data_IF_729580960178
#
_entry.id   IF_729580960178
#
_cell.length_a   1.000
_cell.length_b   1.000
_cell.length_c   1.000
_cell.angle_alpha   90.00
_cell.angle_beta   90.00
_cell.angle_gamma   90.00
#
_symmetry.space_group_name_H-M   'P 1'
#
loop_
_entity.id
_entity.type
_entity.pdbx_description
1 polymer ?
#
# COMPACT_ATOMS: atom_id res chain seq x y z
N UNK A 1 12.55 -15.37 -12.28
CA UNK A 1 12.40 -13.73 -11.19
C UNK A 1 10.86 -13.91 -10.86
N UNK A 2 10.47 -13.71 -9.66
CA UNK A 2 9.08 -13.98 -9.32
C UNK A 2 9.01 -12.95 -9.10
N UNK A 3 7.52 -12.19 -8.96
CA UNK A 3 6.87 -10.76 -8.88
C UNK A 3 5.94 -10.96 -7.87
N UNK A 4 6.08 -10.17 -6.85
CA UNK A 4 5.75 -10.15 -5.49
C UNK A 4 4.68 -8.84 -5.74
N UNK A 5 3.03 -8.70 -5.39
CA UNK A 5 2.48 -7.56 -5.27
C UNK A 5 2.42 -7.48 -4.21
N UNK A 6 2.81 -6.31 -3.20
CA UNK A 6 1.83 -6.16 -1.85
C UNK A 6 1.07 -4.88 -2.12
N UNK A 7 -0.27 -5.35 -1.74
CA UNK A 7 -1.07 -4.15 -1.22
C UNK A 7 -2.05 -4.32 0.12
N UNK A 8 -1.37 -2.87 0.24
CA UNK A 8 -2.29 -2.10 1.93
C UNK A 8 -3.16 -0.97 1.60
N UNK A 9 -3.95 -0.40 2.94
CA UNK A 9 -4.23 1.15 2.65
C UNK A 9 -4.41 1.38 3.55
N UNK A 10 -4.31 1.48 4.91
CA UNK A 10 -3.75 2.20 6.28
C UNK A 10 -3.18 1.78 6.99
N UNK A 11 -2.81 2.88 7.51
CA UNK A 11 -1.97 3.13 8.88
C UNK A 11 -1.14 1.78 9.45
N UNK A 12 -1.66 1.22 10.48
CA UNK A 12 -1.87 -0.05 11.03
C UNK A 12 -1.18 -1.01 10.35
N UNK A 13 -1.47 -1.44 9.04
CA UNK A 13 -1.04 -2.05 7.59
C UNK A 13 0.31 -1.73 7.23
N UNK A 14 0.58 -0.73 6.84
CA UNK A 14 1.58 0.19 6.52
C UNK A 14 3.02 -0.37 7.73
N UNK A 15 2.63 0.15 9.10
CA UNK A 15 3.67 0.29 10.30
C UNK A 15 4.30 -1.28 9.94
N UNK A 16 3.23 -2.62 9.22
CA UNK A 16 3.69 -4.23 9.71
C UNK A 16 4.06 -4.68 8.14
N UNK A 17 3.34 -4.04 7.09
CA UNK A 17 4.10 -4.47 5.81
C UNK A 17 5.58 -3.54 5.37
N UNK A 18 5.95 -2.08 5.99
CA UNK A 18 6.73 -1.42 5.06
C UNK A 18 7.94 -2.30 5.18
N UNK A 19 8.43 -2.94 6.66
CA UNK A 19 9.62 -3.62 6.69
C UNK A 19 9.79 -4.41 5.51
N UNK A 20 8.30 -5.39 5.39
CA UNK A 20 8.74 -6.54 4.56
C UNK A 20 9.00 -5.72 3.09
N UNK A 21 8.23 -4.87 2.48
CA UNK A 21 8.53 -4.47 1.31
C UNK A 21 10.19 -4.01 1.46
N UNK A 22 10.74 -3.52 2.16
CA UNK A 22 12.28 -3.18 2.44
C UNK A 22 12.96 -5.03 2.53
N UNK A 23 12.63 -5.54 3.08
CA UNK A 23 13.51 -7.16 2.84
C UNK A 23 13.14 -7.81 1.40
N UNK A 24 11.61 -8.00 0.98
CA UNK A 24 11.83 -8.15 -0.42
C UNK A 24 12.61 -7.49 -1.65
N UNK A 25 12.48 -6.19 -1.60
CA UNK A 25 13.21 -5.29 -2.41
C UNK A 25 14.72 -5.61 -2.09
N UNK A 26 15.46 -6.43 -1.26
CA UNK A 26 16.95 -6.77 -1.14
C UNK A 26 17.08 -8.31 -1.47
N UNK A 27 16.12 -9.11 -1.37
CA UNK A 27 16.43 -10.33 -2.51
C UNK A 27 16.69 -10.19 -3.95
N UNK A 28 17.69 -11.04 -4.07
CA UNK A 28 17.74 -11.84 -5.99
C UNK A 28 16.82 -12.38 -6.24
N UNK A 29 16.39 -11.92 -7.46
CA UNK A 29 15.52 -12.92 -8.28
C UNK A 29 13.80 -12.61 -8.05
N UNK A 30 13.87 -11.80 -6.91
CA UNK A 30 12.22 -11.24 -6.54
C UNK A 30 11.90 -9.77 -7.12
N UNK A 31 11.06 -9.41 -7.64
CA UNK A 31 10.35 -8.39 -8.34
C UNK A 31 9.42 -7.29 -7.05
N UNK A 32 9.56 -7.00 -6.15
CA UNK A 32 8.93 -6.30 -5.24
C UNK A 32 8.29 -5.46 -6.18
N UNK A 33 6.53 -5.47 -5.92
CA UNK A 33 5.70 -3.93 -6.58
C UNK A 33 5.34 -4.09 -4.97
N UNK A 34 4.65 -2.46 -4.96
CA UNK A 34 3.71 -1.58 -3.67
C UNK A 34 2.54 -1.38 -4.60
N UNK A 35 1.40 -1.89 -3.99
CA UNK A 35 0.24 -1.03 -4.54
C UNK A 35 -0.60 -0.80 -3.11
N UNK A 36 -0.56 0.41 -2.77
CA UNK A 36 -1.58 1.25 -1.91
C UNK A 36 -2.87 1.64 -2.01
N UNK A 37 -3.88 1.01 -1.49
CA UNK A 37 -5.39 1.56 -1.97
C UNK A 37 -5.59 2.78 -1.31
N UNK A 38 -4.76 3.28 -0.29
CA UNK A 38 -5.35 5.16 0.44
C UNK A 38 -6.21 5.31 1.39
N UNK A 39 -7.11 4.33 1.80
CA UNK A 39 -8.10 4.32 2.52
C UNK A 39 -7.64 5.50 4.15
N UNK A 40 -6.44 5.41 4.24
CA UNK A 40 -6.04 6.76 5.34
C UNK A 40 -5.17 7.34 5.04
N UNK A 41 -4.78 8.18 3.61
CA UNK A 41 -4.35 8.56 3.20
C UNK A 41 -2.99 9.74 4.08
N UNK A 42 -3.27 10.41 4.71
CA UNK A 42 -2.35 11.47 5.36
C UNK A 42 -1.78 10.71 6.25
N UNK A 43 -2.50 9.85 6.85
CA UNK A 43 -1.49 8.92 8.07
C UNK A 43 0.07 7.59 7.30
N UNK A 44 -1.32 7.08 6.21
CA UNK A 44 -0.29 6.84 5.35
C UNK A 44 0.95 6.77 5.03
N UNK A 45 1.22 7.90 4.64
CA UNK A 45 2.13 8.71 3.92
C UNK A 45 2.49 8.98 4.95
N UNK A 46 2.55 9.13 6.32
CA UNK A 46 3.60 9.55 7.22
C UNK A 46 4.54 8.35 7.10
N UNK A 47 3.84 6.83 7.13
CA UNK A 47 4.31 5.49 7.54
C UNK A 47 5.28 5.10 6.14
N UNK A 48 4.87 5.64 5.16
CA UNK A 48 5.54 5.05 3.84
C UNK A 48 6.91 6.30 3.93
N UNK A 49 6.88 7.60 4.29
CA UNK A 49 8.03 8.25 4.44
C UNK A 49 8.82 7.96 5.44
N UNK A 50 8.84 7.52 6.66
CA UNK A 50 9.74 6.76 7.99
C UNK A 50 10.11 5.79 7.23
N UNK A 51 9.70 4.90 6.41
CA UNK A 51 10.80 3.62 6.27
C UNK A 51 10.80 4.09 4.29
N UNK A 52 11.00 4.87 3.83
CA UNK A 52 11.53 5.02 2.34
C UNK A 52 10.99 4.65 1.67
N UNK A 53 9.30 3.79 1.90
CA UNK A 53 9.19 3.30 0.71
C UNK A 53 8.06 3.84 -0.12
N UNK A 54 8.47 4.32 -1.38
CA UNK A 54 7.87 4.83 -2.32
C UNK A 54 6.57 3.46 -3.14
N UNK A 55 5.23 3.79 -3.39
CA UNK A 55 4.52 2.78 -3.65
C UNK A 55 4.30 3.32 -5.43
N UNK A 56 4.02 2.42 -5.81
CA UNK A 56 4.73 1.80 -7.48
C UNK A 56 3.14 2.29 -7.98
N UNK A 57 2.03 1.59 -7.20
CA UNK A 57 0.96 1.96 -7.34
C UNK A 57 -0.06 2.65 -6.32
N UNK A 58 -1.06 3.38 -6.74
CA UNK A 58 -2.11 3.80 -6.09
C UNK A 58 -3.12 4.53 -6.56
N UNK A 59 -4.14 3.96 -5.48
CA UNK A 59 -5.90 3.58 -5.86
C UNK A 59 -5.92 5.09 -5.56
N UNK A 60 -5.93 5.66 -4.48
CA UNK A 60 -6.30 7.02 -3.80
C UNK A 60 -8.09 6.88 -3.88
N UNK A 61 -8.62 6.11 -3.12
CA UNK A 61 -10.04 5.22 -2.92
C UNK A 61 -10.52 6.03 -1.93
N UNK A 62 -9.67 6.76 -0.69
CA UNK A 62 -10.15 7.54 0.04
C UNK A 62 -11.25 8.91 -0.80
N UNK A 63 -12.67 8.80 0.22
CA UNK A 63 -13.43 10.11 -0.36
C UNK A 63 -14.28 10.11 1.10
N UNK A 64 -14.73 11.19 1.50
CA UNK A 64 -15.23 11.60 2.72
C UNK A 64 -16.84 10.74 2.85
N UNK A 65 -16.98 10.80 4.15
CA UNK A 65 -18.16 9.48 4.96
C UNK A 65 -18.30 8.56 3.35
N UNK A 66 -17.25 7.62 3.00
CA UNK A 66 -17.19 6.78 2.67
C UNK A 66 -17.98 5.46 3.37
N UNK A 67 -18.71 4.53 2.73
CA UNK A 67 -18.81 3.15 3.15
C UNK A 67 -18.62 2.09 2.70
N UNK A 68 -18.68 0.92 3.77
CA UNK A 68 -17.50 0.34 2.71
C UNK A 68 -17.91 -0.15 1.47
N UNK A 69 -19.57 -0.24 1.25
CA UNK A 69 -20.00 -0.34 0.15
C UNK A 69 -19.16 0.81 -1.20
N UNK A 70 -19.32 2.12 -0.84
CA UNK A 70 -18.20 2.47 -1.82
C UNK A 70 -16.68 2.18 -1.81
N UNK A 71 -15.98 1.56 -1.14
CA UNK A 71 -14.80 1.04 -0.99
C UNK A 71 -14.51 0.44 -1.55
N UNK A 72 -15.64 -0.73 -1.74
CA UNK A 72 -15.57 -2.23 -2.12
C UNK A 72 -15.49 -1.82 -3.92
N UNK A 73 -16.62 -0.92 -3.95
CA UNK A 73 -16.87 -0.55 -5.49
C UNK A 73 -15.36 -0.14 -6.07
N UNK A 74 -15.22 0.99 -5.24
CA UNK A 74 -14.22 1.66 -6.08
C UNK A 74 -12.63 1.13 -6.08
N UNK A 75 -12.55 -0.42 -5.66
CA UNK A 75 -11.30 -0.84 -5.54
C UNK A 75 -11.70 -2.02 -7.20
N UNK A 76 -13.02 -2.49 -7.24
CA UNK A 76 -13.47 -3.39 -8.44
C UNK A 76 -13.77 -2.38 -9.99
N UNK A 77 -14.13 -1.10 -9.99
CA UNK A 77 -14.60 -0.50 -11.10
C UNK A 77 -13.45 0.79 -11.49
#
# INVERSE_FOLDING_TARGET
MKTILLVFGTRPEAIKMCPLVNELKRREGVRTIVCVTGQHRQMLDQVLEVFDVVPDYDLSIMRDKQTLFDITSDVLV
#
